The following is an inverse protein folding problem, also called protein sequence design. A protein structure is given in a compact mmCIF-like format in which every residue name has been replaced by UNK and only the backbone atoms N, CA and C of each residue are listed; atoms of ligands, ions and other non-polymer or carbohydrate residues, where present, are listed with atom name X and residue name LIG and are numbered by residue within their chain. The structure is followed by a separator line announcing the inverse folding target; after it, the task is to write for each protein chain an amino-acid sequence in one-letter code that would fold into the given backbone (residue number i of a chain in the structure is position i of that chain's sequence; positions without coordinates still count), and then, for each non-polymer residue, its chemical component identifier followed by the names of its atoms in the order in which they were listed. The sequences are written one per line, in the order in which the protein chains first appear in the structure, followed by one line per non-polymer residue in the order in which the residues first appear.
data_IF_639619319557
#
_entry.id   IF_639619319557
#
_cell.length_a   1.000
_cell.length_b   1.000
_cell.length_c   1.000
_cell.angle_alpha   90.00
_cell.angle_beta   90.00
_cell.angle_gamma   90.00
#
_symmetry.space_group_name_H-M   'P 1'
#
loop_
_entity.id
_entity.type
_entity.pdbx_description
1 polymer ?
#
# COMPACT_ATOMS: atom_id res chain seq x y z
N UNK A 1 1.43 17.76 8.75
CA UNK A 1 1.26 16.52 8.34
C UNK A 1 0.61 15.53 8.30
N UNK A 2 -0.29 14.65 7.06
CA UNK A 2 -0.97 13.78 7.18
C UNK A 2 -0.92 12.92 6.74
N UNK A 3 -1.11 11.61 7.49
CA UNK A 3 -0.21 10.36 6.80
C UNK A 3 -2.30 9.13 6.66
N UNK A 4 -1.99 8.68 5.15
CA UNK A 4 -3.09 7.88 4.69
C UNK A 4 -2.15 6.27 4.59
N UNK A 5 -3.03 5.48 5.75
CA UNK A 5 -2.74 4.28 5.21
C UNK A 5 -3.99 3.83 5.01
N UNK A 6 -3.69 3.48 3.27
CA UNK A 6 -5.52 2.37 2.82
C UNK A 6 -4.96 1.63 1.62
N UNK A 7 -5.30 0.39 1.26
CA UNK A 7 -4.85 -0.02 0.22
C UNK A 7 -4.59 -0.07 -1.00
N UNK A 8 -5.75 1.05 -0.79
CA UNK A 8 -5.73 1.80 -2.30
C UNK A 8 -5.34 1.21 -3.31
N UNK A 9 -6.16 0.38 -4.26
CA UNK A 9 -6.13 -0.38 -4.44
C UNK A 9 -6.13 -0.54 -6.47
N UNK A 10 -6.69 0.24 -6.71
CA UNK A 10 -6.43 0.74 -7.98
C UNK A 10 -5.53 2.18 -8.37
N UNK A 11 -4.62 2.39 -9.17
CA UNK A 11 -3.61 3.56 -9.22
C UNK A 11 -4.49 4.44 -9.61
N UNK A 12 -5.45 4.47 -10.78
CA UNK A 12 -6.60 5.95 -11.14
C UNK A 12 -6.70 6.79 -9.66
N UNK A 13 -6.85 6.09 -8.75
CA UNK A 13 -7.39 6.83 -7.33
C UNK A 13 -6.20 7.53 -6.94
N UNK A 14 -5.09 6.81 -6.93
CA UNK A 14 -3.75 7.38 -6.18
C UNK A 14 -3.52 8.73 -7.33
N UNK A 15 -3.12 8.58 -8.61
CA UNK A 15 -3.14 9.08 -9.71
C UNK A 15 -3.96 10.46 -9.14
N UNK A 16 -5.18 10.36 -9.27
CA UNK A 16 -6.48 11.66 -8.94
C UNK A 16 -5.85 12.45 -7.36
N UNK A 17 -5.20 11.72 -6.62
CA UNK A 17 -4.71 12.01 -5.65
C UNK A 17 -3.31 13.40 -5.19
N UNK A 18 -2.53 12.46 -6.32
CA UNK A 18 -1.20 12.95 -6.82
C UNK A 18 -1.49 14.15 -7.71
N UNK A 19 -2.71 14.87 -8.34
CA UNK A 19 -2.73 15.45 -9.02
C UNK A 19 -3.38 16.52 -8.30
N UNK A 20 -4.23 16.66 -7.46
CA UNK A 20 -4.68 17.60 -6.41
C UNK A 20 -3.87 17.92 -4.98
N UNK A 21 -3.06 16.96 -4.41
CA UNK A 21 -2.22 17.56 -3.45
C UNK A 21 -0.73 17.66 -3.70
N UNK A 22 -0.34 19.22 -3.63
CA UNK A 22 0.55 19.71 -4.41
C UNK A 22 2.20 19.16 -3.50
N UNK A 23 2.08 18.75 -2.36
CA UNK A 23 3.14 17.59 -1.51
C UNK A 23 2.68 16.60 -1.18
N UNK A 24 2.96 15.52 -1.99
CA UNK A 24 2.34 14.34 -2.15
C UNK A 24 3.78 12.92 -2.16
N UNK A 25 3.83 12.41 -1.27
CA UNK A 25 4.76 10.76 -1.41
C UNK A 25 3.88 9.61 -1.33
N UNK A 26 4.06 9.02 -2.14
CA UNK A 26 3.42 7.72 -2.56
C UNK A 26 4.56 6.77 -1.44
N UNK A 27 4.21 6.07 -0.31
CA UNK A 27 4.74 4.75 -0.14
C UNK A 27 4.37 3.75 -0.57
N UNK A 28 4.86 2.76 -1.23
CA UNK A 28 4.21 1.69 -1.80
C UNK A 28 4.59 0.45 -0.82
N UNK A 29 4.26 -0.21 0.30
CA UNK A 29 5.02 -1.38 1.10
C UNK A 29 4.43 -2.43 0.08
N UNK A 30 5.76 -3.20 -0.39
CA UNK A 30 5.44 -4.25 -1.54
C UNK A 30 5.65 -5.83 -0.60
N UNK A 31 4.56 -5.70 0.46
CA UNK A 31 4.62 -6.97 0.44
C UNK A 31 3.69 -7.71 0.28
N UNK A 32 3.73 -9.05 -0.32
CA UNK A 32 3.48 -10.43 -1.00
C UNK A 32 2.24 -10.65 -0.61
N UNK A 33 1.23 -11.10 -1.48
CA UNK A 33 0.35 -11.76 -0.65
C UNK A 33 -0.29 -12.86 -0.50
N UNK A 34 1.09 -13.52 -0.36
CA UNK A 34 1.23 -15.09 0.73
C UNK A 34 1.43 -14.21 2.21
N UNK A 35 2.28 -13.52 2.22
CA UNK A 35 2.96 -12.81 3.44
C UNK A 35 1.90 -12.10 4.24
N UNK A 36 0.85 -11.20 3.06
CA UNK A 36 -0.31 -10.96 3.59
C UNK A 36 -1.47 -11.85 4.50
N UNK A 37 -1.67 -12.93 3.88
CA UNK A 37 -2.35 -14.00 3.94
C UNK A 37 -1.82 -14.94 4.77
N UNK A 38 -0.62 -15.17 5.28
CA UNK A 38 0.16 -15.37 6.31
C UNK A 38 -0.40 -14.69 7.69
N UNK A 39 -0.14 -13.49 7.87
CA UNK A 39 -0.37 -12.50 8.98
C UNK A 39 -2.19 -12.47 8.95
N UNK A 40 -2.62 -12.38 8.24
CA UNK A 40 -4.73 -12.43 8.13
C UNK A 40 -5.34 -11.78 9.56
N UNK A 41 -4.80 -10.52 10.28
CA UNK A 41 -5.13 -10.83 11.62
C UNK A 41 -6.68 -10.73 11.56
N UNK A 42 -7.68 -10.08 10.65
CA UNK A 42 -9.21 -10.20 10.58
C UNK A 42 -9.88 -11.24 9.66
N UNK A 43 -9.18 -12.31 9.13
CA UNK A 43 -9.55 -13.35 8.87
C UNK A 43 -10.06 -12.84 7.61
N UNK A 44 -9.63 -11.91 6.26
CA UNK A 44 -10.37 -11.39 5.49
C UNK A 44 -9.69 -12.33 4.12
N UNK A 45 -8.35 -12.63 4.30
CA UNK A 45 -7.97 -13.57 3.32
C UNK A 45 -8.14 -15.36 3.44
N UNK A 46 -8.72 -15.65 4.58
CA UNK A 46 -9.32 -17.03 5.06
C UNK A 46 -10.85 -17.23 4.42
N UNK A 47 -11.34 -15.94 4.65
CA UNK A 47 -12.95 -15.17 4.18
C UNK A 47 -12.56 -15.63 2.24
N UNK A 48 -12.09 -14.64 2.05
CA UNK A 48 -11.51 -15.02 0.35
C UNK A 48 -11.32 -15.99 -0.33
N UNK A 49 -10.60 -16.78 0.53
CA UNK A 49 -10.35 -18.05 -0.35
C UNK A 49 -11.66 -18.98 0.29
N UNK A 50 -12.17 -18.95 1.00
CA UNK A 50 -14.04 -19.63 1.18
C UNK A 50 -14.79 -18.99 0.41
N UNK A 51 -14.50 -18.14 -0.42
CA UNK A 51 -15.16 -17.59 -1.48
C UNK A 51 -16.63 -16.28 -0.98
N UNK A 52 -16.07 -15.69 0.29
CA UNK A 52 -16.84 -14.80 1.07
C UNK A 52 -16.48 -13.48 0.88
N UNK A 53 -15.12 -13.35 0.33
CA UNK A 53 -14.68 -11.71 0.06
C UNK A 53 -14.11 -11.32 -0.75
N UNK A 54 -14.54 -11.90 -2.00
CA UNK A 54 -14.08 -11.80 -3.67
C UNK A 54 -13.56 -9.90 -3.97
N UNK A 55 -14.13 -9.12 -2.90
CA UNK A 55 -13.74 -7.43 -3.36
C UNK A 55 -12.17 -7.38 -2.46
N UNK A 56 -11.78 -8.26 -1.91
CA UNK A 56 -10.21 -8.16 -1.29
C UNK A 56 -8.98 -8.13 -2.20
N UNK A 57 -8.25 -7.05 -2.24
CA UNK A 57 -7.31 -6.39 -2.83
C UNK A 57 -6.60 -8.00 -2.68
N UNK A 58 -5.95 -8.23 -3.40
CA UNK A 58 -5.03 -9.40 -3.46
C UNK A 58 -5.04 -10.91 -3.43
N UNK A 59 -6.50 -11.16 -2.80
CA UNK A 59 -7.02 -11.88 -2.49
C UNK A 59 -8.41 -12.40 -3.60
N UNK A 60 -8.44 -12.22 -3.94
CA UNK A 60 -10.06 -11.77 -4.91
C UNK A 60 -9.69 -11.21 -6.51
N UNK A 61 -9.62 -9.65 -5.64
CA UNK A 61 -9.74 -8.09 -6.49
C UNK A 61 -8.23 -8.01 -6.77
N UNK A 62 -8.09 -7.66 -7.92
CA UNK A 62 -6.66 -7.23 -8.59
C UNK A 62 -6.46 -5.78 -7.55
N UNK A 63 -4.92 -6.09 -7.22
CA UNK A 63 -4.05 -4.98 -6.87
C UNK A 63 -3.62 -4.57 -7.81
N UNK A 64 -2.95 -2.98 -8.02
CA UNK A 64 -2.24 -1.94 -9.23
C UNK A 64 -1.26 -1.63 -8.72
N UNK A 65 0.33 -2.13 -8.34
CA UNK A 65 1.13 -1.71 -7.89
C UNK A 65 1.20 -0.02 -8.40
N UNK A 66 1.81 0.45 -7.68
CA UNK A 66 2.54 2.11 -8.52
C UNK A 66 3.51 1.59 -9.30
N UNK A 67 3.42 2.70 -10.20
CA UNK A 67 4.28 2.67 -11.07
C UNK A 67 5.95 3.04 -11.27
N UNK A 68 5.86 4.81 -10.33
CA UNK A 68 6.68 5.02 -9.57
C UNK A 68 6.51 5.87 -8.60
N UNK A 69 6.12 5.19 -7.47
CA UNK A 69 6.25 5.57 -5.76
C UNK A 69 7.84 6.29 -5.13
N UNK A 70 7.23 7.29 -4.75
CA UNK A 70 8.58 8.38 -4.10
C UNK A 70 9.81 6.95 -3.11
N UNK A 71 8.53 6.15 -2.33
CA UNK A 71 9.65 5.56 -1.71
C UNK A 71 8.68 3.81 -1.78
N UNK A 72 9.95 2.42 -1.97
CA UNK A 72 9.29 1.59 -1.90
C UNK A 72 9.66 0.77 -0.36
N UNK A 73 9.41 0.24 0.57
CA UNK A 73 9.28 -0.31 1.70
C UNK A 73 8.81 -1.84 1.47
N UNK A 74 10.27 -2.56 1.63
CA UNK A 74 9.91 -3.77 1.46
C UNK A 74 9.60 -4.73 2.33
N UNK A 75 8.60 -5.63 1.62
CA UNK A 75 7.53 -6.57 2.71
C UNK A 75 6.89 -6.09 3.48
N UNK A 76 6.53 -6.93 4.66
CA UNK A 76 5.50 -5.56 5.79
C UNK A 76 6.22 -6.16 7.02
N UNK A 77 7.21 -6.06 7.28
CA UNK A 77 7.82 -5.40 8.43
C UNK A 77 8.04 -3.92 8.61
N UNK A 78 9.01 -4.08 9.62
CA UNK A 78 9.51 -2.67 9.57
C UNK A 78 11.00 -2.28 8.86
N UNK A 79 10.83 -1.51 7.97
CA UNK A 79 11.46 -1.01 6.97
C UNK A 79 12.24 0.61 7.49
N UNK A 80 13.46 0.18 7.63
CA UNK A 80 13.75 1.93 8.63
C UNK A 80 14.38 2.92 7.53
N UNK A 81 14.66 2.13 6.54
CA UNK A 81 15.16 3.18 5.16
C UNK A 81 14.29 3.31 4.36
N UNK A 82 13.20 2.63 4.25
CA UNK A 82 11.80 3.42 3.68
C UNK A 82 11.34 4.54 4.78
N UNK A 83 11.28 4.44 6.39
CA UNK A 83 10.84 5.19 6.52
C UNK A 83 11.75 6.00 6.85
N UNK A 84 13.01 6.55 6.56
CA UNK A 84 14.32 7.05 6.84
C UNK A 84 14.16 8.17 5.09
N UNK A 85 13.43 7.39 4.26
CA UNK A 85 13.47 8.06 3.04
C UNK A 85 12.38 8.94 3.00
N UNK A 86 11.16 8.15 3.55
CA UNK A 86 10.05 9.15 3.72
C UNK A 86 9.83 10.48 4.17
N UNK A 87 10.59 10.02 5.48
CA UNK A 87 10.76 11.59 5.96
C UNK A 87 11.76 12.53 5.52
N UNK A 88 12.62 12.50 4.62
CA UNK A 88 13.11 13.29 4.84
C UNK A 88 12.45 13.96 3.28
N UNK A 89 11.68 13.14 2.59
CA UNK A 89 11.00 14.04 1.58
C UNK A 89 10.06 15.18 2.03
N UNK A 90 9.10 14.62 3.42
CA UNK A 90 8.64 15.45 3.63
C UNK A 90 9.45 17.30 4.60
N UNK A 91 10.36 16.92 4.49
CA UNK A 91 11.11 17.68 5.16
C UNK A 91 12.03 19.05 3.98
N UNK A 92 12.29 18.32 3.09
CA UNK A 92 12.74 19.03 1.63
C UNK A 92 11.70 20.14 0.97
N UNK A 93 10.81 20.80 2.01
CA UNK A 93 9.89 21.40 1.00
C UNK A 93 8.90 22.26 2.30
#
# INVERSE_FOLDING_TARGET
MVVVAATAARRVFRDRVRLRAPRFVEVWIDASPEACAARDPKGLWARARAGGAPELPGGGAPYEPPRAPEVVARGGGEDREALAAAAALLEDG
#
